data_IF_510379568239
#
_entry.id   IF_510379568239
#
_cell.length_a   1.000
_cell.length_b   1.000
_cell.length_c   1.000
_cell.angle_alpha   90.00
_cell.angle_beta   90.00
_cell.angle_gamma   90.00
#
_symmetry.space_group_name_H-M   'P 1'
#
loop_
_entity.id
_entity.type
_entity.pdbx_description
1 polymer ?
#
# COMPACT_ATOMS: atom_id res chain seq x y z
N UNK A 1 14.89 -5.46 22.77
CA UNK A 1 14.33 -5.70 21.14
C UNK A 1 12.81 -6.41 20.70
N UNK A 2 12.47 -7.32 21.41
CA UNK A 2 11.30 -7.97 21.51
C UNK A 2 9.71 -6.90 22.09
N UNK A 3 10.29 -5.74 22.80
CA UNK A 3 8.77 -4.95 22.93
C UNK A 3 8.53 -4.59 20.92
N UNK A 4 9.20 -3.75 20.35
CA UNK A 4 9.07 -3.30 19.04
C UNK A 4 8.35 -3.92 17.83
N UNK A 5 8.91 -5.53 18.16
CA UNK A 5 8.61 -6.15 17.16
C UNK A 5 6.70 -6.50 17.63
N UNK A 6 6.74 -6.27 18.80
CA UNK A 6 5.57 -7.28 19.70
C UNK A 6 4.52 -6.14 18.86
N UNK A 7 4.60 -4.19 18.93
CA UNK A 7 3.87 -3.59 18.67
C UNK A 7 3.38 -3.30 17.44
N UNK A 8 4.51 -3.65 16.53
CA UNK A 8 4.38 -4.12 14.91
C UNK A 8 3.15 -4.93 14.50
N UNK A 9 3.50 -6.14 15.41
CA UNK A 9 2.54 -6.97 14.93
C UNK A 9 1.34 -7.00 15.76
N UNK A 10 1.16 -6.35 16.76
CA UNK A 10 -0.27 -5.72 17.14
C UNK A 10 -1.19 -4.78 16.34
N UNK A 11 -0.46 -3.98 15.56
CA UNK A 11 -0.72 -2.79 14.93
C UNK A 11 -1.40 -3.62 13.54
N UNK A 12 -0.13 -4.31 13.29
CA UNK A 12 -0.65 -4.99 11.84
C UNK A 12 -2.21 -5.67 11.68
N UNK A 13 -2.24 -6.61 13.14
CA UNK A 13 -3.39 -7.63 13.41
C UNK A 13 -4.48 -6.33 13.90
N UNK A 14 -4.53 -5.17 14.26
CA UNK A 14 -5.37 -4.59 14.75
C UNK A 14 -6.00 -3.54 13.12
N UNK A 15 -4.93 -3.46 12.17
CA UNK A 15 -5.48 -3.01 11.26
C UNK A 15 -5.94 -3.98 10.38
N UNK A 16 -5.86 -5.25 10.29
CA UNK A 16 -6.48 -6.31 9.56
C UNK A 16 -8.04 -6.30 10.17
N UNK A 17 -8.28 -6.23 11.64
CA UNK A 17 -9.75 -5.86 12.24
C UNK A 17 -10.50 -4.95 11.45
N UNK A 18 -9.87 -3.90 11.62
CA UNK A 18 -10.46 -2.50 10.66
C UNK A 18 -11.07 -2.25 9.03
N UNK A 19 -9.73 -3.01 8.28
CA UNK A 19 -9.95 -3.04 6.85
C UNK A 19 -10.65 -4.29 6.42
N UNK A 20 -10.64 -5.02 6.99
CA UNK A 20 -10.92 -6.32 6.63
C UNK A 20 -12.60 -6.49 7.27
N UNK A 21 -12.21 -7.48 8.85
CA UNK A 21 -13.57 -7.18 8.95
C UNK A 21 -14.80 -6.27 9.61
N UNK A 22 -14.81 -5.29 9.77
CA UNK A 22 -15.83 -4.26 10.00
C UNK A 22 -16.40 -3.99 8.78
N UNK A 23 -15.62 -3.73 7.49
CA UNK A 23 -16.45 -3.30 6.30
C UNK A 23 -16.88 -5.02 5.77
N UNK A 24 -16.50 -6.24 6.37
CA UNK A 24 -17.21 -7.61 6.10
C UNK A 24 -18.75 -7.82 7.07
N UNK A 25 -18.27 -6.95 8.09
CA UNK A 25 -19.71 -6.95 8.75
C UNK A 25 -20.58 -6.27 8.69
N UNK A 26 -20.01 -4.99 7.93
CA UNK A 26 -20.83 -4.26 7.53
C UNK A 26 -21.68 -4.37 6.12
N UNK A 27 -21.31 -5.37 5.57
CA UNK A 27 -21.45 -5.68 4.52
C UNK A 27 -22.63 -7.10 4.80
N UNK A 28 -22.31 -7.71 6.01
CA UNK A 28 -23.54 -8.55 5.92
C UNK A 28 -24.46 -7.72 6.92
N UNK A 29 -24.80 -6.94 7.63
CA UNK A 29 -25.65 -5.98 8.14
C UNK A 29 -26.46 -5.69 6.84
N UNK A 30 -26.08 -4.76 5.46
CA UNK A 30 -26.49 -4.29 4.44
C UNK A 30 -27.36 -5.42 3.62
N UNK A 31 -26.61 -6.65 3.73
CA UNK A 31 -27.39 -8.01 2.73
C UNK A 31 -28.60 -8.05 3.93
N UNK A 32 -28.52 -8.43 5.44
CA UNK A 32 -29.67 -9.02 5.92
C UNK A 32 -30.83 -8.04 6.06
N UNK A 33 -30.36 -6.99 6.48
CA UNK A 33 -31.19 -5.38 6.60
C UNK A 33 -31.89 -5.00 5.04
N UNK A 34 -31.57 -6.07 3.91
CA UNK A 34 -31.81 -5.29 2.82
C UNK A 34 -31.91 -3.74 2.49
N UNK A 35 -30.98 -3.25 2.81
CA UNK A 35 -30.41 -1.83 2.72
C UNK A 35 -30.38 -1.39 1.32
N UNK A 36 -30.96 -1.12 0.54
CA UNK A 36 -30.16 -0.61 -0.47
C UNK A 36 -29.67 0.74 -0.74
N UNK A 37 -29.33 1.10 -1.54
CA UNK A 37 -28.80 2.47 -1.99
C UNK A 37 -27.33 2.87 -1.57
N UNK A 38 -27.06 3.66 -1.11
CA UNK A 38 -25.66 4.83 -1.00
C UNK A 38 -25.03 4.08 0.22
N UNK A 39 -25.67 3.23 0.79
CA UNK A 39 -25.10 2.51 1.95
C UNK A 39 -24.26 1.33 1.66
N UNK A 40 -25.01 0.26 0.71
CA UNK A 40 -24.65 -0.50 0.16
C UNK A 40 -23.40 -0.72 -0.77
N UNK A 41 -22.95 0.57 -1.71
CA UNK A 41 -22.26 1.14 -2.42
C UNK A 41 -21.19 1.55 -1.65
N UNK A 42 -21.56 2.26 -0.66
CA UNK A 42 -20.51 2.42 0.41
C UNK A 42 -19.46 1.19 1.39
N UNK A 43 -20.31 -0.06 1.86
CA UNK A 43 -19.98 -0.83 2.06
C UNK A 43 -18.80 -1.86 1.08
N UNK A 44 -19.65 -1.88 -0.18
CA UNK A 44 -18.74 -2.74 -1.20
C UNK A 44 -17.25 -1.62 -1.20
N UNK A 45 -17.14 -0.28 -1.08
CA UNK A 45 -15.94 0.43 -1.82
C UNK A 45 -15.29 0.66 -0.49
N UNK A 46 -15.62 0.34 0.75
CA UNK A 46 -15.02 -0.04 2.05
C UNK A 46 -14.22 -1.25 2.05
N UNK A 47 -14.41 -2.20 1.93
CA UNK A 47 -14.06 -3.72 1.32
C UNK A 47 -12.75 -3.63 0.47
N UNK A 48 -13.42 -3.18 -0.80
CA UNK A 48 -12.10 -2.81 -1.91
C UNK A 48 -11.51 -2.18 -1.36
N UNK A 49 -11.56 -1.11 -0.96
CA UNK A 49 -10.67 0.14 -1.02
C UNK A 49 -9.91 -0.22 0.43
N UNK A 50 -10.27 -0.55 1.54
CA UNK A 50 -9.80 -1.09 2.39
C UNK A 50 -9.05 -2.03 3.00
N UNK A 51 -8.93 -2.94 1.89
CA UNK A 51 -7.95 -4.26 1.72
C UNK A 51 -6.60 -3.88 1.25
N UNK A 52 -6.83 -2.73 0.13
CA UNK A 52 -5.40 -2.19 -0.70
C UNK A 52 -5.24 -1.50 0.41
N UNK A 53 -5.84 -0.25 1.49
CA UNK A 53 -5.08 0.51 1.93
C UNK A 53 -4.20 0.02 3.59
N UNK A 54 -4.62 -1.36 3.66
CA UNK A 54 -4.32 -1.84 4.76
C UNK A 54 -2.64 -2.12 4.19
N UNK A 55 -2.85 -3.27 3.23
CA UNK A 55 -1.29 -3.37 2.40
C UNK A 55 -0.41 -2.14 2.48
N UNK A 56 -0.89 -0.89 1.65
CA UNK A 56 0.13 0.41 2.01
C UNK A 56 0.56 0.97 3.12
N UNK A 57 -0.76 0.78 4.58
CA UNK A 57 -0.40 1.04 5.60
C UNK A 57 0.45 0.60 6.34
N UNK A 58 0.65 -1.03 6.38
CA UNK A 58 1.77 -2.17 6.93
C UNK A 58 2.93 -1.90 6.26
N UNK A 59 3.14 -1.30 4.60
CA UNK A 59 4.44 -1.30 4.58
C UNK A 59 4.64 0.05 5.01
N UNK A 60 4.21 0.99 5.02
CA UNK A 60 4.62 2.40 6.02
C UNK A 60 5.22 2.21 7.33
N UNK A 61 4.23 1.41 7.76
CA UNK A 61 4.42 0.94 9.76
C UNK A 61 5.98 0.43 9.61
N UNK A 62 6.28 -0.75 8.50
CA UNK A 62 7.30 -1.36 8.49
C UNK A 62 8.84 0.06 8.50
N UNK A 63 8.44 0.69 6.81
CA UNK A 63 9.13 1.39 6.84
C UNK A 63 9.90 2.54 7.69
N UNK A 64 8.70 3.08 8.59
CA UNK A 64 8.73 3.53 9.80
C UNK A 64 9.32 2.92 11.28
N UNK A 65 9.21 1.60 11.30
CA UNK A 65 9.30 1.30 12.61
C UNK A 65 10.35 0.84 12.46
N UNK A 66 11.24 -0.03 11.59
CA UNK A 66 12.29 -0.85 10.55
C UNK A 66 13.72 0.19 10.22
N UNK A 67 14.58 0.53 11.00
CA UNK A 67 15.48 1.63 10.37
C UNK A 67 16.33 0.79 9.17
N UNK A 68 16.45 -0.74 9.49
CA UNK A 68 17.40 -1.25 8.76
C UNK A 68 16.62 -1.64 7.38
N UNK A 69 15.71 -1.83 7.19
CA UNK A 69 14.40 -1.75 6.19
C UNK A 69 14.06 -0.32 5.64
N UNK A 70 14.19 0.80 6.24
CA UNK A 70 14.48 2.00 5.79
C UNK A 70 15.42 2.75 5.02
N UNK A 71 17.04 1.74 5.50
CA UNK A 71 18.27 2.50 4.67
C UNK A 71 17.83 1.46 3.21
N UNK A 72 17.74 0.27 3.61
CA UNK A 72 17.42 -1.00 2.41
C UNK A 72 17.00 -0.23 1.24
N UNK A 73 16.14 0.40 1.64
CA UNK A 73 14.63 0.95 0.93
C UNK A 73 15.45 2.35 0.26
N UNK A 74 15.77 2.93 0.39
CA UNK A 74 16.37 3.86 0.34
C UNK A 74 17.63 4.02 -0.78
N UNK A 75 18.66 2.35 -0.51
CA UNK A 75 19.22 2.22 -1.12
C UNK A 75 18.40 1.51 -2.66
N UNK A 76 17.73 1.07 -2.50
CA UNK A 76 16.87 0.24 -3.44
C UNK A 76 16.24 1.46 -4.59
N UNK A 77 15.63 2.60 -4.24
CA UNK A 77 15.15 3.93 -4.41
C UNK A 77 16.44 4.30 -5.65
N UNK A 78 17.13 4.71 -4.78
CA UNK A 78 18.06 5.42 -5.22
C UNK A 78 19.05 4.69 -6.70
N UNK A 79 19.07 3.06 -6.24
CA UNK A 79 19.42 2.24 -7.49
C UNK A 79 18.50 2.53 -8.65
N UNK A 80 17.35 2.40 -8.44
CA UNK A 80 15.95 2.57 -9.74
C UNK A 80 16.06 3.51 -10.00
N UNK A 81 16.02 4.65 -9.38
CA UNK A 81 16.30 6.00 -9.87
C UNK A 81 17.06 6.46 -10.71
N UNK A 82 18.59 5.95 -10.68
CA UNK A 82 19.75 6.01 -11.13
C UNK A 82 19.37 5.37 -12.58
N UNK A 83 18.61 3.90 -12.52
CA UNK A 83 18.87 2.94 -13.57
C UNK A 83 17.82 3.85 -14.56
N UNK A 84 16.95 4.16 -14.05
CA UNK A 84 15.05 4.97 -14.71
C UNK A 84 16.25 6.79 -15.12
N UNK A 85 17.03 7.16 -14.47
CA UNK A 85 17.56 8.11 -15.20
C UNK A 85 19.17 7.45 -16.29
N UNK A 86 19.15 6.84 -16.33
CA UNK A 86 20.37 6.05 -17.58
C UNK A 86 19.21 5.60 -18.25
N UNK A 87 18.61 5.13 -18.36
CA UNK A 87 17.10 4.45 -19.49
C UNK A 87 16.82 5.91 -20.29
N UNK A 88 16.85 6.91 -19.74
CA UNK A 88 16.47 8.28 -20.01
C UNK A 88 17.27 8.96 -20.78
N UNK A 89 18.36 8.99 -19.94
CA UNK A 89 19.88 9.45 -20.81
C UNK A 89 19.87 8.80 -22.39
N UNK A 90 20.08 7.10 -22.27
CA UNK A 90 20.06 6.31 -23.51
C UNK A 90 18.77 6.56 -24.51
N UNK A 91 17.77 6.66 -24.41
CA UNK A 91 17.06 6.91 -24.86
C UNK A 91 16.57 8.36 -25.50
N UNK A 92 17.13 9.48 -25.03
CA UNK A 92 17.31 11.03 -25.34
C UNK A 92 18.38 10.93 -26.38
N UNK A 93 19.59 10.10 -26.51
CA UNK A 93 20.43 9.97 -27.28
C UNK A 93 20.02 8.93 -28.66
N UNK A 94 19.15 8.29 -28.50
CA UNK A 94 18.22 7.42 -29.77
C UNK A 94 17.51 8.26 -30.37
N UNK A 95 16.82 9.60 -30.48
CA UNK A 95 15.99 10.18 -31.01
C UNK A 95 17.00 11.50 -31.73
N UNK A 96 18.11 11.70 -31.26
CA UNK A 96 19.06 12.43 -32.32
C UNK A 96 19.67 12.14 -33.28
N UNK A 97 20.15 10.88 -33.54
CA UNK A 97 20.84 10.01 -34.80
C UNK A 97 20.09 9.90 -35.90
N UNK A 98 18.84 10.89 -36.28
CA UNK A 98 18.26 10.80 -37.67
C UNK A 98 17.82 12.57 -37.88
N UNK A 99 19.14 13.08 -38.49
CA UNK A 99 19.04 14.21 -38.83
C UNK A 99 20.02 14.05 -39.81
N UNK A 100 20.12 13.23 -41.12
CA UNK A 100 21.13 13.95 -42.06
C UNK A 100 20.03 14.63 -42.90
#
# INVERSE_FOLDING_TARGET
MQSKVFVTVSIALFSMTIFYALPAILQLLVYYFHVDGWLATTAFMLIQYGAEFNGILNALIYLFKHQEFRESSKHLVLKLTRKVAHFNSNHKISNHVYVY
#
